data_IF_925317295997
#
_entry.id   IF_925317295997
#
_cell.length_a   1.000
_cell.length_b   1.000
_cell.length_c   1.000
_cell.angle_alpha   90.00
_cell.angle_beta   90.00
_cell.angle_gamma   90.00
#
_symmetry.space_group_name_H-M   'P 1'
#
loop_
_entity.id
_entity.type
_entity.pdbx_description
1 polymer ?
#
# COMPACT_ATOMS: atom_id res chain seq x y z
N UNK A 1 21.31 -22.40 4.38
CA UNK A 1 20.62 -22.07 5.06
C UNK A 1 20.18 -21.25 4.58
N UNK A 2 20.07 -21.41 4.35
CA UNK A 2 19.95 -20.26 4.51
C UNK A 2 19.56 -19.44 4.01
N UNK A 3 19.29 -19.17 3.83
CA UNK A 3 19.18 -18.50 3.55
C UNK A 3 18.80 -17.28 3.72
N UNK A 4 18.83 -16.97 3.76
CA UNK A 4 19.06 -16.25 3.46
C UNK A 4 18.99 -15.05 3.53
N UNK A 5 18.04 -15.15 2.80
CA UNK A 5 17.56 -13.72 2.68
C UNK A 5 16.96 -13.37 3.53
N UNK A 6 16.77 -12.35 3.82
CA UNK A 6 16.43 -11.87 5.22
C UNK A 6 15.74 -11.20 5.05
N UNK A 7 14.90 -10.71 3.86
CA UNK A 7 14.00 -9.91 3.81
C UNK A 7 13.24 -10.58 2.60
N UNK A 8 12.53 -11.84 2.59
CA UNK A 8 11.48 -12.50 1.59
C UNK A 8 10.83 -11.32 1.30
N UNK A 9 10.72 -10.98 -0.27
CA UNK A 9 9.41 -10.40 -0.61
C UNK A 9 8.25 -11.35 -0.77
N UNK A 10 7.99 -11.53 -0.13
CA UNK A 10 6.80 -12.34 0.19
C UNK A 10 5.52 -11.91 -0.54
N UNK A 11 4.99 -12.16 -1.66
CA UNK A 11 3.79 -11.43 -2.24
C UNK A 11 2.58 -12.47 -1.30
N UNK A 12 2.63 -11.00 -0.08
CA UNK A 12 1.67 -11.10 -0.03
C UNK A 12 0.38 -10.53 -0.81
N UNK A 13 -0.64 -11.17 -0.81
CA UNK A 13 -1.97 -10.36 -1.27
C UNK A 13 -3.01 -10.46 -0.22
N UNK A 14 -2.82 -9.52 0.36
CA UNK A 14 -4.02 -9.00 0.90
C UNK A 14 -4.66 -7.58 0.24
N UNK A 15 -5.95 -7.19 1.19
CA UNK A 15 -6.56 -6.23 0.37
C UNK A 15 -6.73 -5.21 1.77
N UNK A 16 -6.45 -3.99 1.01
CA UNK A 16 -5.92 -2.80 1.83
C UNK A 16 -7.13 -1.50 1.48
N UNK A 17 -7.54 -1.08 2.31
CA UNK A 17 -8.72 0.06 2.13
C UNK A 17 -7.84 1.66 2.23
N UNK A 18 -7.78 2.14 0.93
CA UNK A 18 -7.37 3.34 0.79
C UNK A 18 -8.52 4.44 0.74
N UNK A 19 -8.29 5.37 1.71
CA UNK A 19 -9.01 6.53 1.83
C UNK A 19 -8.52 7.62 1.01
N UNK A 20 -9.06 8.70 0.73
CA UNK A 20 -8.58 9.82 -0.27
C UNK A 20 -9.61 10.81 -0.40
N UNK A 21 -9.49 11.94 -0.38
CA UNK A 21 -10.63 13.08 -0.84
C UNK A 21 -10.75 13.10 -2.40
N UNK A 22 -10.07 12.72 -2.98
CA UNK A 22 -10.78 12.34 -4.53
C UNK A 22 -11.71 11.52 -5.07
N UNK A 23 -11.42 10.37 -3.92
CA UNK A 23 -12.43 9.38 -4.72
C UNK A 23 -13.00 8.09 -3.37
N UNK A 24 -12.74 8.94 -2.08
CA UNK A 24 -12.88 8.24 -1.01
C UNK A 24 -12.64 7.78 -0.40
N UNK A 25 -13.43 6.07 -0.16
CA UNK A 25 -12.70 4.77 -0.41
C UNK A 25 -12.68 3.68 -1.08
N UNK A 26 -11.95 3.09 -1.21
CA UNK A 26 -11.68 2.25 -2.00
C UNK A 26 -11.04 1.13 -1.46
N UNK A 27 -10.71 -0.53 -1.72
CA UNK A 27 -10.48 -1.73 -1.12
C UNK A 27 -9.91 -2.32 -2.44
N UNK A 28 -8.43 -2.31 -2.24
CA UNK A 28 -8.01 -2.88 -3.87
C UNK A 28 -7.02 -4.19 -3.01
N UNK A 29 -6.15 -5.01 -3.56
CA UNK A 29 -5.32 -5.81 -3.59
C UNK A 29 -3.69 -5.50 -3.58
N UNK A 30 -3.00 -5.39 -2.49
CA UNK A 30 -1.63 -5.10 -2.34
C UNK A 30 -1.38 -6.28 -3.26
N UNK A 31 -0.08 -5.93 -3.94
CA UNK A 31 0.93 -6.45 -4.92
C UNK A 31 2.32 -7.13 -4.13
N UNK A 32 2.73 -5.94 -3.41
CA UNK A 32 4.17 -6.42 -2.70
C UNK A 32 4.20 -5.32 -2.01
N UNK A 33 4.47 -5.91 -0.78
CA UNK A 33 4.83 -5.63 0.53
C UNK A 33 5.73 -6.10 0.99
N UNK A 34 6.63 -4.25 1.44
CA UNK A 34 7.74 -4.84 2.09
C UNK A 34 8.26 -3.37 3.38
N UNK A 35 8.76 -3.40 4.20
CA UNK A 35 9.24 -2.52 5.28
C UNK A 35 9.03 -1.26 4.60
N UNK A 36 9.16 -0.83 3.49
CA UNK A 36 9.26 0.82 3.73
C UNK A 36 8.14 1.35 2.65
N UNK A 37 7.43 0.04 1.98
CA UNK A 37 5.93 0.75 1.30
C UNK A 37 5.34 -0.76 0.76
N UNK A 38 4.49 -0.55 0.37
CA UNK A 38 3.53 -1.11 -0.82
C UNK A 38 3.32 -0.93 -2.34
N UNK A 39 2.76 -1.38 -2.95
CA UNK A 39 2.43 -1.79 -4.70
C UNK A 39 0.94 -2.18 -4.28
N UNK A 40 0.11 -0.76 -4.92
CA UNK A 40 -1.85 -1.44 -4.99
C UNK A 40 -1.78 -1.16 -6.41
N UNK A 41 -2.61 -2.42 -7.04
CA UNK A 41 -2.91 -2.40 -7.95
C UNK A 41 -4.59 -1.47 -7.96
N UNK A 42 -4.76 -0.60 -8.61
CA UNK A 42 -6.00 -0.18 -9.22
C UNK A 42 -6.16 1.33 -9.67
N UNK A 43 -7.23 1.06 -10.64
CA UNK A 43 -6.92 2.05 -11.49
C UNK A 43 -6.94 3.61 -10.88
N UNK A 44 -8.00 4.00 -10.12
CA UNK A 44 -7.98 5.37 -9.05
C UNK A 44 -6.78 5.43 -8.50
N UNK A 45 -5.97 4.55 -8.19
CA UNK A 45 -4.42 5.21 -7.21
C UNK A 45 -3.67 5.56 -8.45
N UNK A 46 -4.02 4.79 -9.81
CA UNK A 46 -2.69 5.26 -10.92
C UNK A 46 -3.08 6.76 -11.17
N UNK A 47 -4.42 7.19 -10.93
CA UNK A 47 -4.48 8.68 -11.11
C UNK A 47 -3.79 9.54 -10.24
N UNK A 48 -3.40 9.11 -9.17
CA UNK A 48 -3.03 9.90 -8.00
C UNK A 48 -1.91 10.54 -8.00
N UNK A 49 -0.97 11.78 -8.18
CA UNK A 49 0.21 12.30 -8.56
C UNK A 49 0.73 11.74 -7.56
N UNK A 50 1.92 12.36 -7.67
CA UNK A 50 3.39 11.27 -7.23
C UNK A 50 3.18 12.62 -5.79
N UNK A 51 3.17 11.68 -4.30
CA UNK A 51 3.65 13.05 -3.65
C UNK A 51 1.54 13.08 -2.79
N UNK A 52 1.16 12.52 -3.00
CA UNK A 52 -0.07 12.26 -2.61
C UNK A 52 -0.16 11.71 -1.70
N UNK A 53 -0.87 12.08 -0.72
CA UNK A 53 -1.13 11.79 0.92
C UNK A 53 -2.34 10.71 1.09
N UNK A 54 -2.18 9.67 0.76
CA UNK A 54 -3.20 8.61 1.59
C UNK A 54 -3.33 7.89 2.64
N UNK A 55 -4.48 7.63 3.26
CA UNK A 55 -4.37 6.29 4.34
C UNK A 55 -5.35 5.08 4.26
N UNK A 56 -4.09 4.29 4.61
CA UNK A 56 -4.68 2.74 4.32
C UNK A 56 -4.94 2.03 5.30
N UNK A 57 -5.54 0.81 5.74
CA UNK A 57 -5.84 -0.17 6.24
C UNK A 57 -5.70 -1.60 5.66
N UNK A 58 -4.84 -2.03 6.41
CA UNK A 58 -4.79 -4.03 5.73
C UNK A 58 -6.10 -4.12 5.95
N UNK A 59 -6.85 -5.02 5.51
CA UNK A 59 -8.27 -5.89 5.94
C UNK A 59 -8.21 -7.24 5.68
N UNK A 60 -7.27 -7.83 5.62
CA UNK A 60 -7.32 -9.53 5.86
C UNK A 60 -6.10 -9.92 6.96
N UNK A 61 -6.65 -9.16 8.14
CA UNK A 61 -5.86 -10.06 9.05
C UNK A 61 -6.57 -10.08 10.29
N UNK A 62 -6.54 -11.30 11.12
CA UNK A 62 -7.20 -11.28 12.04
C UNK A 62 -7.80 -10.62 13.42
N UNK A 63 -6.67 -9.45 13.31
CA UNK A 63 -6.98 -8.42 14.36
C UNK A 63 -7.28 -7.33 13.44
N UNK A 64 -7.94 -5.83 13.82
CA UNK A 64 -7.84 -4.76 13.26
C UNK A 64 -6.55 -3.89 12.94
N UNK A 65 -6.03 -3.87 11.81
CA UNK A 65 -5.23 -3.25 11.82
C UNK A 65 -4.87 -1.84 11.71
N UNK A 66 -3.95 -1.14 12.29
CA UNK A 66 -3.88 0.14 12.57
C UNK A 66 -3.84 0.38 11.15
N UNK A 67 -4.50 2.52 10.65
CA UNK A 67 -4.73 3.05 9.74
C UNK A 67 -3.35 3.88 9.65
N UNK A 68 -2.53 3.45 8.76
CA UNK A 68 -1.32 4.16 8.32
C UNK A 68 -1.23 5.32 7.42
N UNK A 69 -0.77 5.95 7.51
CA UNK A 69 -0.22 6.79 6.29
C UNK A 69 0.43 6.76 5.36
N UNK A 70 0.09 7.05 3.97
CA UNK A 70 0.91 6.61 3.08
C UNK A 70 1.21 7.24 2.34
N UNK A 71 2.03 7.89 1.64
CA UNK A 71 2.77 9.01 0.12
C UNK A 71 2.91 8.15 -1.21
N UNK A 72 2.39 8.69 -2.12
CA UNK A 72 3.08 8.27 -3.35
C UNK A 72 3.92 8.38 -3.85
N UNK A 73 4.60 7.42 -3.94
CA UNK A 73 5.74 7.51 -4.71
C UNK A 73 6.49 7.14 -6.08
N UNK A 74 5.16 6.71 -6.67
CA UNK A 74 5.37 6.53 -8.37
C UNK A 74 3.98 5.87 -8.54
N UNK A 75 3.85 6.08 -9.94
CA UNK A 75 2.55 5.47 -10.46
C UNK A 75 2.68 4.98 -11.76
N UNK A 76 1.97 4.23 -12.13
CA UNK A 76 1.93 3.64 -13.32
C UNK A 76 1.08 3.21 -14.67
N UNK A 77 0.30 2.67 -15.03
CA UNK A 77 -0.98 2.22 -15.65
C UNK A 77 -1.70 1.57 -14.97
N UNK A 78 -1.22 0.94 -13.79
CA UNK A 78 -1.70 -0.16 -13.45
C UNK A 78 -2.56 0.18 -11.69
N UNK A 79 -1.22 0.88 -11.33
CA UNK A 79 -1.27 1.65 -9.87
C UNK A 79 -0.45 2.33 -9.37
N UNK A 80 -0.16 2.16 -7.98
CA UNK A 80 0.57 2.96 -6.96
C UNK A 80 1.49 2.35 -6.05
N UNK A 81 2.72 2.90 -6.01
CA UNK A 81 3.36 2.42 -5.31
C UNK A 81 3.49 3.65 -3.86
N UNK A 82 3.85 3.26 -2.74
CA UNK A 82 3.17 3.93 -1.46
C UNK A 82 4.08 3.42 -0.77
N UNK A 83 5.27 4.24 0.03
CA UNK A 83 6.29 4.71 0.91
C UNK A 83 5.16 4.91 2.43
N UNK A 84 5.36 4.02 3.40
CA UNK A 84 4.91 4.37 4.72
C UNK A 84 5.77 5.27 5.20
N UNK A 85 4.73 6.58 5.83
CA UNK A 85 5.27 7.69 6.69
C UNK A 85 5.33 7.28 7.69
N UNK A 86 6.20 7.57 8.67
CA UNK A 86 6.46 7.34 10.23
C UNK A 86 5.30 8.08 11.09
N UNK A 87 5.06 7.26 12.21
CA UNK A 87 3.98 8.17 13.00
C UNK A 87 4.36 9.07 14.16
N UNK A 88 4.65 9.73 13.52
CA UNK A 88 5.62 10.57 14.91
C UNK A 88 4.93 11.69 14.73
#
# INVERSE_FOLDING_TARGET
MANQRQFPRTPMKCRIRISHPSFGELIAQTRDLSDGGVYVRHPDLAALPVGSMVRGQVQDLPIEAPILELEVTRVDGEGAGFRFLPDD
#
